data_IF_407144366830
#
_entry.id   IF_407144366830
#
_cell.length_a   1.000
_cell.length_b   1.000
_cell.length_c   1.000
_cell.angle_alpha   90.00
_cell.angle_beta   90.00
_cell.angle_gamma   90.00
#
_symmetry.space_group_name_H-M   'P 1'
#
loop_
_entity.id
_entity.type
_entity.pdbx_description
1 polymer ?
#
# COMPACT_ATOMS: atom_id res chain seq x y z
N UNK A 1 1.56 1.40 -25.83
CA UNK A 1 -0.18 1.53 -26.28
C UNK A 1 -1.07 1.40 -25.27
N UNK A 2 -1.58 2.41 -25.00
CA UNK A 2 -2.51 2.25 -24.01
C UNK A 2 -3.79 1.33 -24.36
N UNK A 3 -4.41 0.85 -23.70
CA UNK A 3 -5.64 0.08 -23.49
C UNK A 3 -6.52 1.39 -23.15
N UNK A 4 -7.64 1.33 -24.03
CA UNK A 4 -8.85 2.04 -23.49
C UNK A 4 -9.82 1.89 -22.44
N UNK A 5 -10.03 0.65 -22.27
CA UNK A 5 -10.53 0.18 -21.17
C UNK A 5 -10.54 0.91 -19.60
N UNK A 6 -8.86 0.60 -19.20
CA UNK A 6 -8.56 0.71 -18.51
C UNK A 6 -8.07 1.55 -17.61
N UNK A 7 -7.89 2.85 -18.85
CA UNK A 7 -7.71 4.37 -18.12
C UNK A 7 -6.21 4.14 -17.16
N UNK A 8 -5.03 3.52 -17.63
CA UNK A 8 -4.23 3.28 -16.90
C UNK A 8 -2.90 3.17 -17.77
N UNK A 9 -2.29 4.13 -18.26
CA UNK A 9 -1.09 3.89 -19.14
C UNK A 9 -0.19 3.50 -18.23
N UNK A 10 1.39 2.86 -18.89
CA UNK A 10 2.53 2.74 -18.00
C UNK A 10 2.92 4.65 -18.26
N UNK A 11 2.24 5.24 -17.92
CA UNK A 11 3.05 6.76 -17.78
C UNK A 11 4.19 6.52 -17.05
N UNK A 12 5.28 7.15 -17.07
CA UNK A 12 6.12 7.36 -16.24
C UNK A 12 5.95 8.10 -15.00
N UNK A 13 6.90 8.71 -14.27
CA UNK A 13 6.36 8.97 -12.73
C UNK A 13 5.49 10.12 -12.64
N UNK A 14 4.38 9.79 -12.29
CA UNK A 14 3.55 10.83 -12.05
C UNK A 14 4.24 11.92 -11.15
N UNK A 15 4.34 13.07 -11.87
CA UNK A 15 4.54 14.27 -11.57
C UNK A 15 3.51 14.50 -10.23
N UNK A 16 3.64 13.95 -9.03
CA UNK A 16 2.36 14.61 -7.88
C UNK A 16 2.48 15.78 -7.81
N UNK A 17 1.12 16.22 -7.94
CA UNK A 17 1.27 17.82 -7.58
C UNK A 17 1.20 17.79 -5.86
N UNK A 18 2.26 18.89 -4.97
CA UNK A 18 2.89 19.27 -4.09
C UNK A 18 2.04 19.44 -2.85
N UNK A 19 0.65 19.00 -2.82
CA UNK A 19 -0.31 19.07 -2.45
C UNK A 19 -1.41 17.81 -2.00
N UNK A 20 -0.96 16.56 -2.16
CA UNK A 20 -1.74 15.65 -1.23
C UNK A 20 -1.53 15.07 0.04
N UNK A 21 -2.38 15.41 0.53
CA UNK A 21 -2.44 15.40 1.89
C UNK A 21 -1.91 13.89 2.45
N UNK A 22 -1.21 13.19 2.68
CA UNK A 22 -0.42 12.10 3.08
C UNK A 22 -1.49 11.19 3.35
N UNK A 23 -1.56 9.91 2.70
CA UNK A 23 -2.46 9.20 3.13
C UNK A 23 -2.53 8.76 4.95
N UNK A 24 -3.59 8.96 4.80
CA UNK A 24 -3.77 8.34 6.58
C UNK A 24 -3.42 6.64 7.00
N UNK A 25 -2.28 6.16 7.54
CA UNK A 25 -2.11 5.25 7.79
C UNK A 25 -2.96 4.42 7.86
N UNK A 26 -3.91 2.85 7.33
CA UNK A 26 -5.02 2.11 7.93
C UNK A 26 -4.22 2.13 9.55
N UNK A 27 -5.71 2.25 10.11
CA UNK A 27 -5.55 2.46 11.59
C UNK A 27 -5.46 0.74 11.80
N UNK A 28 -4.76 0.27 12.90
CA UNK A 28 -4.53 -1.45 12.99
C UNK A 28 -6.27 -1.83 12.83
N UNK A 29 -6.36 -2.95 12.59
CA UNK A 29 -7.95 -3.65 12.84
C UNK A 29 -8.32 -2.81 13.70
N UNK A 30 -9.55 -2.40 13.87
CA UNK A 30 -10.23 -2.59 15.18
C UNK A 30 -10.97 -3.57 15.60
N UNK A 31 -10.63 -4.12 16.56
CA UNK A 31 -11.08 -5.31 17.42
C UNK A 31 -12.61 -5.59 17.37
N UNK A 32 -12.73 -6.39 16.79
CA UNK A 32 -14.32 -7.09 15.93
C UNK A 32 -14.70 -6.69 14.53
N UNK A 33 -13.95 -6.45 14.01
CA UNK A 33 -14.37 -6.09 12.86
C UNK A 33 -14.15 -7.56 11.69
N UNK A 34 -14.92 -8.00 11.39
CA UNK A 34 -14.86 -9.35 10.22
C UNK A 34 -13.58 -8.74 9.23
N UNK A 35 -12.89 -10.14 9.02
CA UNK A 35 -11.64 -9.76 8.38
C UNK A 35 -12.59 -9.89 7.15
N UNK A 36 -11.61 -9.00 6.32
CA UNK A 36 -12.05 -8.60 4.61
C UNK A 36 -11.86 -9.86 3.94
N UNK A 37 -12.55 -10.24 3.24
CA UNK A 37 -12.49 -11.51 2.63
C UNK A 37 -11.84 -11.79 1.20
N UNK A 38 -10.70 -12.57 1.30
CA UNK A 38 -10.17 -12.72 0.06
C UNK A 38 -10.92 -12.68 -1.45
N UNK A 39 -10.83 -11.92 -2.15
CA UNK A 39 -11.85 -11.47 -3.21
C UNK A 39 -10.91 -10.85 -4.68
N UNK A 40 -11.37 -11.51 -5.95
CA UNK A 40 -10.66 -10.96 -7.15
C UNK A 40 -11.94 -9.81 -7.99
N UNK A 41 -11.07 -8.52 -8.27
CA UNK A 41 -11.88 -7.57 -9.07
C UNK A 41 -12.95 -8.09 -10.31
N UNK A 42 -13.69 -8.06 -10.47
CA UNK A 42 -14.33 -7.63 -11.93
C UNK A 42 -13.29 -7.53 -12.72
N UNK A 43 -13.12 -8.38 -14.04
CA UNK A 43 -12.32 -8.38 -14.81
C UNK A 43 -11.02 -9.24 -15.51
N UNK A 44 -11.29 -9.74 -13.42
CA UNK A 44 -10.07 -11.01 -13.54
C UNK A 44 -10.32 -12.75 -14.28
N UNK A 45 -9.40 -12.62 -15.08
CA UNK A 45 -9.33 -14.06 -15.83
C UNK A 45 -8.45 -14.98 -14.71
N UNK A 46 -9.38 -15.90 -14.77
CA UNK A 46 -9.29 -17.30 -14.38
C UNK A 46 -8.94 -18.19 -15.44
N UNK A 47 -7.98 -19.17 -14.68
CA UNK A 47 -7.87 -20.39 -16.37
C UNK A 47 -8.49 -21.42 -15.86
N UNK A 48 -9.37 -22.09 -16.36
CA UNK A 48 -9.94 -22.96 -16.81
C UNK A 48 -9.91 -24.02 -17.36
N UNK A 49 -9.91 -25.19 -17.66
CA UNK A 49 -10.10 -26.39 -18.91
C UNK A 49 -10.71 -25.76 -19.68
N UNK A 50 -11.39 -24.64 -20.30
CA UNK A 50 -12.15 -23.83 -21.55
C UNK A 50 -11.12 -22.61 -21.82
N UNK A 51 -9.42 -22.51 -20.91
CA UNK A 51 -9.29 -21.54 -21.36
C UNK A 51 -9.39 -20.39 -20.52
N UNK A 52 -9.08 -19.49 -20.33
CA UNK A 52 -9.26 -18.07 -19.22
C UNK A 52 -10.46 -17.29 -19.52
N UNK A 53 -11.73 -17.33 -18.26
CA UNK A 53 -12.52 -17.10 -18.16
C UNK A 53 -12.36 -15.67 -17.56
N UNK A 54 -13.45 -14.42 -17.60
CA UNK A 54 -13.49 -13.37 -16.47
C UNK A 54 -14.25 -14.50 -15.11
N UNK A 55 -13.94 -13.66 -14.17
CA UNK A 55 -14.55 -13.93 -13.09
C UNK A 55 -15.75 -13.62 -12.94
N UNK A 56 -16.45 -12.81 -13.40
CA UNK A 56 -17.69 -12.44 -13.31
C UNK A 56 -18.59 -13.46 -14.63
N UNK A 57 -17.79 -13.82 -15.34
CA UNK A 57 -18.44 -14.71 -16.57
C UNK A 57 -18.62 -16.06 -16.32
N UNK A 58 -17.55 -16.38 -14.77
CA UNK A 58 -18.02 -17.78 -14.70
C UNK A 58 -19.19 -18.37 -13.77
N UNK A 59 -19.41 -20.01 -14.30
CA UNK A 59 -20.55 -20.23 -13.70
C UNK A 59 -19.87 -21.76 -12.78
N UNK A 60 -20.62 -21.90 -12.27
CA UNK A 60 -20.80 -23.40 -10.84
C UNK A 60 -20.94 -24.73 -12.12
N UNK A 61 -20.08 -25.49 -12.30
CA UNK A 61 -19.75 -26.37 -12.55
C UNK A 61 -18.40 -26.32 -13.75
N UNK A 62 -18.06 -25.12 -13.84
CA UNK A 62 -16.72 -25.31 -14.35
C UNK A 62 -15.61 -25.44 -13.57
N UNK A 63 -14.35 -26.09 -14.59
CA UNK A 63 -13.24 -26.50 -14.16
C UNK A 63 -12.29 -25.55 -13.94
N UNK A 64 -11.87 -25.50 -12.75
CA UNK A 64 -10.72 -24.18 -12.65
C UNK A 64 -9.40 -24.63 -12.50
N UNK A 65 -8.23 -24.97 -13.68
CA UNK A 65 -6.63 -25.67 -13.05
C UNK A 65 -6.19 -24.27 -12.21
N UNK A 66 -5.71 -25.56 -11.33
CA UNK A 66 -4.76 -25.47 -10.39
C UNK A 66 -3.69 -25.08 -10.35
N UNK A 67 -2.78 -24.34 -9.87
CA UNK A 67 -1.38 -23.61 -9.81
C UNK A 67 -0.51 -25.45 -9.74
N UNK A 68 -0.80 -26.32 -9.27
CA UNK A 68 -0.06 -27.90 -9.60
C UNK A 68 -0.74 -28.11 -10.65
N UNK A 69 -1.26 -28.06 -11.70
CA UNK A 69 -1.93 -28.60 -12.98
C UNK A 69 -3.29 -29.63 -12.36
N UNK A 70 -3.70 -29.45 -11.20
CA UNK A 70 -4.97 -30.09 -11.03
C UNK A 70 -6.18 -29.41 -11.35
N UNK A 71 -7.35 -30.00 -11.83
CA UNK A 71 -8.76 -29.72 -11.88
C UNK A 71 -9.66 -29.73 -10.85
N UNK A 72 -10.38 -28.50 -10.09
CA UNK A 72 -11.21 -28.29 -9.40
C UNK A 72 -12.75 -27.88 -10.08
N UNK A 73 -13.64 -28.63 -9.41
CA UNK A 73 -15.19 -28.09 -9.87
C UNK A 73 -15.66 -27.05 -9.00
N UNK A 74 -16.17 -25.54 -9.56
CA UNK A 74 -16.25 -24.55 -9.28
C UNK A 74 -17.64 -24.82 -9.12
N UNK A 75 -17.75 -24.74 -7.03
CA UNK A 75 -19.39 -24.81 -6.28
C UNK A 75 -19.67 -23.46 -6.36
N UNK A 76 -19.30 -22.32 -5.99
CA UNK A 76 -19.80 -20.73 -5.58
C UNK A 76 -18.91 -20.15 -6.25
N UNK A 77 -19.92 -18.73 -6.36
CA UNK A 77 -19.58 -17.78 -7.02
C UNK A 77 -20.24 -16.52 -6.19
N UNK A 78 -19.33 -16.13 -5.10
CA UNK A 78 -19.54 -15.00 -4.32
C UNK A 78 -19.70 -13.84 -4.90
N UNK A 79 -20.64 -12.81 -5.08
CA UNK A 79 -20.71 -11.15 -5.39
C UNK A 79 -20.67 -10.61 -4.09
N UNK A 80 -19.57 -9.18 -4.29
CA UNK A 80 -20.17 -7.80 -3.57
C UNK A 80 -20.15 -6.72 -4.32
N UNK A 81 -20.70 -5.50 -3.94
CA UNK A 81 -20.15 -4.22 -5.01
C UNK A 81 -19.51 -3.59 -3.51
N UNK A 82 -18.69 -2.80 -3.42
CA UNK A 82 -18.13 -1.87 -1.97
C UNK A 82 -18.08 -0.31 -3.13
N UNK A 83 -18.49 0.14 -2.29
CA UNK A 83 -18.84 1.88 -2.88
C UNK A 83 -17.80 2.57 -2.00
N UNK A 84 -16.81 3.01 -1.66
CA UNK A 84 -15.36 3.50 -0.95
C UNK A 84 -16.13 4.89 -0.45
N UNK A 85 -16.87 5.87 -0.87
CA UNK A 85 -17.14 6.81 -0.64
C UNK A 85 -18.00 6.94 0.33
N UNK A 86 -18.64 5.92 0.82
CA UNK A 86 -19.61 5.58 2.32
C UNK A 86 -19.18 4.57 2.68
N UNK A 87 -18.10 3.78 3.05
CA UNK A 87 -17.78 2.56 3.32
C UNK A 87 -16.46 3.73 4.44
N UNK A 88 -17.06 2.75 6.04
CA UNK A 88 -16.99 4.05 7.01
C UNK A 88 -14.94 3.35 7.26
N UNK A 89 -14.62 2.15 6.81
CA UNK A 89 -12.85 1.97 6.57
C UNK A 89 -12.78 1.60 5.27
N UNK A 90 -12.61 3.19 4.64
CA UNK A 90 -12.30 2.25 2.88
C UNK A 90 -10.53 1.66 2.53
N UNK A 91 -10.11 2.15 3.68
CA UNK A 91 -8.35 1.65 3.36
C UNK A 91 -8.17 0.51 3.81
N UNK A 92 -8.99 -0.19 4.45
CA UNK A 92 -9.53 -1.96 4.66
C UNK A 92 -9.77 -2.80 3.21
N UNK A 93 -10.26 -1.75 2.59
CA UNK A 93 -11.19 -3.03 1.23
C UNK A 93 -10.69 -2.02 0.23
N UNK A 94 -10.16 -1.13 0.12
CA UNK A 94 -9.72 -0.72 -1.17
C UNK A 94 -8.59 -1.96 -1.73
N UNK A 95 -8.78 -1.75 -3.42
CA UNK A 95 -8.12 -3.07 -3.92
C UNK A 95 -6.52 -3.00 -3.93
N UNK A 96 -5.96 -3.73 -3.64
CA UNK A 96 -4.27 -3.95 -3.96
C UNK A 96 -4.23 -4.38 -5.72
N UNK A 97 -3.53 -3.43 -6.48
CA UNK A 97 -3.82 -3.30 -7.93
C UNK A 97 -2.19 -4.11 -7.80
N UNK A 98 -2.48 -4.96 -8.49
CA UNK A 98 -0.79 -5.28 -9.04
C UNK A 98 -0.49 -5.63 -10.23
N UNK A 99 0.70 -4.86 -10.80
CA UNK A 99 1.18 -4.91 -12.54
C UNK A 99 1.58 -5.89 -12.66
N UNK A 100 1.45 -5.65 -13.98
CA UNK A 100 2.12 -7.22 -14.61
C UNK A 100 3.46 -7.51 -14.98
N UNK A 101 3.82 -8.75 -14.27
CA UNK A 101 5.41 -8.90 -14.07
C UNK A 101 5.72 -8.84 -13.02
N UNK A 102 5.00 -8.00 -11.77
CA UNK A 102 5.14 -7.93 -10.51
C UNK A 102 5.74 -8.59 -10.00
N UNK A 103 5.27 -9.88 -9.59
CA UNK A 103 5.52 -11.14 -8.87
C UNK A 103 6.92 -11.84 -9.63
N UNK A 104 6.84 -12.30 -10.43
CA UNK A 104 7.79 -13.22 -10.84
C UNK A 104 7.63 -12.67 -12.91
N UNK A 105 8.81 -13.29 -13.44
CA UNK A 105 9.00 -12.96 -15.00
C UNK A 105 7.83 -13.55 -15.62
N UNK A 106 7.08 -12.34 -16.13
CA UNK A 106 5.65 -12.60 -16.72
C UNK A 106 4.32 -13.07 -15.69
N UNK A 107 4.47 -12.79 -14.72
CA UNK A 107 3.29 -12.95 -13.77
C UNK A 107 3.31 -11.80 -12.90
N UNK A 108 2.44 -11.12 -12.80
CA UNK A 108 1.13 -12.05 -13.40
C UNK A 108 1.32 -11.22 -14.69
N UNK A 109 0.56 -11.91 -15.69
CA UNK A 109 0.35 -11.55 -17.07
C UNK A 109 -0.20 -10.23 -17.45
N UNK A 110 -0.94 -10.37 -16.89
CA UNK A 110 -1.73 -8.81 -16.86
C UNK A 110 -2.02 -7.78 -15.68
N UNK A 111 -2.35 -6.86 -15.17
CA UNK A 111 -3.16 -6.28 -14.11
C UNK A 111 -3.71 -7.04 -13.47
N UNK A 112 -3.18 -7.87 -12.16
CA UNK A 112 -4.23 -8.24 -11.15
C UNK A 112 -4.63 -7.77 -10.18
N UNK A 113 -5.87 -7.57 -10.05
CA UNK A 113 -6.68 -6.50 -9.18
C UNK A 113 -7.18 -7.66 -7.69
N UNK A 114 -6.67 -7.55 -6.85
CA UNK A 114 -7.74 -8.15 -5.49
C UNK A 114 -7.99 -7.40 -4.17
N UNK A 115 -8.71 -7.74 -3.40
CA UNK A 115 -9.02 -7.30 -1.90
C UNK A 115 -7.62 -7.48 -1.24
N UNK A 116 -7.57 -6.61 -0.38
CA UNK A 116 -5.86 -6.44 0.94
C UNK A 116 -5.93 -7.84 1.19
N UNK A 117 -6.97 -8.47 1.81
CA UNK A 117 -6.35 -10.19 2.33
C UNK A 117 -6.73 -11.12 1.42
N UNK A 118 -6.67 -11.24 0.15
CA UNK A 118 -6.53 -11.99 -0.59
C UNK A 118 -5.15 -12.28 -0.27
N UNK A 119 -5.07 -14.08 -0.13
CA UNK A 119 -3.58 -14.80 -0.39
C UNK A 119 -2.94 -15.06 -1.75
N UNK A 120 -2.02 -14.40 -2.00
CA UNK A 120 -1.44 -14.68 -3.46
C UNK A 120 0.09 -15.97 -2.85
N UNK A 121 -0.09 -16.79 -3.79
CA UNK A 121 0.52 -18.20 -3.89
C UNK A 121 2.32 -18.08 -4.23
N UNK A 122 3.43 -18.08 -3.10
CA UNK A 122 4.51 -18.60 -3.21
C UNK A 122 5.02 -19.69 -2.53
N UNK A 123 5.67 -20.31 -3.57
CA UNK A 123 6.48 -21.68 -3.22
C UNK A 123 5.61 -22.41 -1.91
N UNK A 124 4.46 -22.79 -2.15
CA UNK A 124 4.39 -23.52 -0.88
C UNK A 124 3.39 -22.37 0.25
N UNK A 125 3.45 -21.46 0.36
CA UNK A 125 2.59 -20.40 1.11
C UNK A 125 2.27 -19.26 0.51
N UNK A 126 1.08 -18.90 1.40
CA UNK A 126 0.18 -18.13 0.79
C UNK A 126 0.14 -15.89 1.88
N UNK A 127 0.57 -15.53 0.84
CA UNK A 127 0.79 -13.99 1.59
C UNK A 127 -0.03 -13.15 0.96
N UNK A 128 -0.95 -12.43 2.36
CA UNK A 128 -2.14 -11.44 2.25
C UNK A 128 -1.47 -9.95 1.01
N UNK A 129 -1.85 -9.69 -0.25
CA UNK A 129 -1.88 -8.77 -0.76
C UNK A 129 -1.27 -7.69 -0.08
N UNK A 130 -2.03 -7.25 0.98
CA UNK A 130 -1.48 -5.86 1.54
C UNK A 130 0.20 -6.30 2.15
N UNK A 131 0.56 -7.32 2.95
CA UNK A 131 1.31 -7.52 3.29
C UNK A 131 2.76 -7.19 1.83
N UNK A 132 2.24 -7.43 1.10
CA UNK A 132 3.00 -7.17 -0.68
C UNK A 132 2.90 -5.84 -1.11
N UNK A 133 2.49 -4.56 -0.27
CA UNK A 133 2.51 -3.27 -0.83
C UNK A 133 3.80 -2.78 -0.88
N UNK A 134 4.65 -2.14 -1.89
CA UNK A 134 5.62 -2.08 -2.52
C UNK A 134 5.81 -0.17 -2.79
N UNK A 135 4.21 0.29 -2.88
CA UNK A 135 4.19 2.05 -3.60
C UNK A 135 4.52 2.18 -5.27
N UNK A 136 4.66 1.00 -6.01
CA UNK A 136 5.32 0.91 -7.68
C UNK A 136 4.54 0.38 -7.73
N UNK A 137 4.74 -1.10 -7.95
CA UNK A 137 4.24 -2.00 -8.55
C UNK A 137 3.44 -2.97 -8.33
N UNK A 138 3.28 -3.09 -6.83
CA UNK A 138 2.31 -3.20 -5.85
C UNK A 138 1.53 -2.37 -5.26
N UNK A 139 0.56 -2.23 -5.39
CA UNK A 139 0.09 -0.54 -4.75
C UNK A 139 -1.69 -0.67 -4.43
N UNK A 140 -2.49 -0.09 -2.99
CA UNK A 140 -3.28 0.24 -2.93
C UNK A 140 -3.90 1.24 -3.50
N UNK A 141 -4.85 0.87 -4.50
CA UNK A 141 -6.06 2.25 -5.15
C UNK A 141 -6.56 3.06 -3.86
N UNK A 142 -6.27 4.33 -4.04
CA UNK A 142 -6.65 5.20 -3.51
C UNK A 142 -7.47 5.65 -4.35
N UNK A 143 -8.10 6.23 -5.89
CA UNK A 143 -8.51 6.94 -6.89
C UNK A 143 -10.14 6.28 -6.88
N UNK A 144 -10.49 4.99 -7.23
CA UNK A 144 -11.46 4.48 -7.60
C UNK A 144 -12.52 4.40 -6.65
N UNK A 145 -13.95 5.06 -6.89
CA UNK A 145 -15.28 5.53 -6.36
C UNK A 145 -15.49 4.07 -5.56
N UNK A 146 -16.09 2.95 -6.53
CA UNK A 146 -16.30 1.81 -5.82
C UNK A 146 -15.49 0.53 -6.52
N UNK A 147 -15.96 -0.68 -6.47
CA UNK A 147 -15.56 -1.76 -6.85
C UNK A 147 -16.24 -3.24 -6.92
N UNK A 148 -16.44 -3.84 -7.72
CA UNK A 148 -17.25 -5.26 -7.57
C UNK A 148 -16.14 -6.10 -7.63
N UNK A 149 -16.28 -7.22 -6.58
CA UNK A 149 -15.76 -8.09 -6.25
C UNK A 149 -15.92 -9.52 -6.22
N UNK A 150 -15.25 -10.44 -6.38
CA UNK A 150 -16.11 -11.87 -6.63
C UNK A 150 -14.80 -12.52 -5.89
N UNK A 151 -15.20 -13.76 -5.23
CA UNK A 151 -15.01 -15.10 -4.64
C UNK A 151 -15.51 -16.44 -5.55
N UNK A 152 -14.18 -17.12 -5.66
CA UNK A 152 -14.60 -18.67 -6.30
C UNK A 152 -14.40 -19.62 -5.19
N UNK A 153 -15.49 -20.12 -5.29
CA UNK A 153 -14.78 -21.25 -4.29
C UNK A 153 -15.05 -22.91 -5.46
N UNK A 154 -14.70 -23.58 -4.88
CA UNK A 154 -13.36 -24.74 -5.14
C UNK A 154 -14.35 -26.29 -4.07
N UNK A 155 -14.66 -27.17 -4.69
CA UNK A 155 -14.98 -28.36 -4.00
C UNK A 155 -14.02 -28.65 -3.34
N UNK A 156 -12.70 -28.70 -3.09
CA UNK A 156 -11.69 -28.35 -2.67
C UNK A 156 -10.59 -27.07 -2.73
N UNK A 157 -10.68 -26.51 -0.95
CA UNK A 157 -9.78 -24.91 -1.19
C UNK A 157 -8.51 -25.24 -1.57
N UNK A 158 -8.18 -24.50 -3.10
CA UNK A 158 -7.11 -24.62 -3.96
C UNK A 158 -6.08 -23.47 -4.18
N UNK A 159 -5.43 -23.88 -5.11
CA UNK A 159 -4.55 -22.37 -5.39
C UNK A 159 -5.22 -22.13 -7.16
N UNK A 160 -5.76 -21.02 -7.63
CA UNK A 160 -6.46 -20.76 -8.88
C UNK A 160 -5.12 -19.63 -9.34
N UNK A 161 -4.90 -20.36 -10.80
CA UNK A 161 -4.13 -19.27 -11.64
C UNK A 161 -5.17 -17.99 -12.42
N UNK A 162 -4.81 -16.64 -11.78
CA UNK A 162 -5.57 -15.24 -11.51
C UNK A 162 -4.65 -15.15 -12.56
N UNK A 163 -5.00 -14.09 -13.59
CA UNK A 163 -3.76 -13.54 -14.51
C UNK A 163 -2.49 -14.02 -14.89
N UNK A 164 -2.41 -15.69 -14.88
CA UNK A 164 -1.25 -16.31 -14.56
C UNK A 164 -0.60 -16.43 -13.14
N UNK A 165 -1.30 -15.63 -12.03
CA UNK A 165 -0.86 -15.65 -10.80
C UNK A 165 -1.66 -16.56 -10.13
N UNK A 166 -0.66 -17.46 -8.34
CA UNK A 166 -1.23 -18.51 -7.86
C UNK A 166 -1.83 -17.27 -6.48
N UNK A 167 -3.17 -17.81 -6.57
CA UNK A 167 -4.28 -16.79 -5.60
C UNK A 167 -5.17 -18.01 -4.68
N UNK A 168 -5.42 -17.72 -3.95
CA UNK A 168 -6.30 -18.85 -3.22
C UNK A 168 -7.83 -18.59 -3.12
N UNK A 169 -8.45 -19.87 -4.08
CA UNK A 169 -9.76 -19.96 -3.82
C UNK A 169 -10.50 -19.06 -2.18
N UNK A 170 -11.76 -19.35 -2.19
CA UNK A 170 -12.78 -18.62 -1.19
C UNK A 170 -12.73 -20.16 -0.32
N UNK A 171 -12.46 -20.09 0.83
CA UNK A 171 -12.32 -21.04 1.74
C UNK A 171 -13.41 -20.31 2.80
N UNK A 172 -14.26 -20.72 2.94
CA UNK A 172 -15.83 -20.82 3.78
C UNK A 172 -15.36 -20.66 5.49
N UNK A 173 -14.76 -19.83 5.99
CA UNK A 173 -14.74 -19.98 7.37
C UNK A 173 -15.74 -19.05 7.84
N UNK A 174 -17.24 -18.85 7.71
CA UNK A 174 -18.54 -18.26 8.17
C UNK A 174 -18.55 -16.52 7.86
N UNK A 175 -18.15 -16.20 6.55
CA UNK A 175 -18.07 -14.84 6.19
C UNK A 175 -19.10 -15.01 4.80
N UNK A 176 -19.70 -15.74 4.58
CA UNK A 176 -20.67 -16.24 3.34
C UNK A 176 -21.72 -15.03 3.30
N UNK A 177 -22.44 -14.65 4.49
CA UNK A 177 -23.03 -13.23 4.70
C UNK A 177 -22.83 -11.83 4.05
N UNK A 178 -21.28 -11.78 4.21
CA UNK A 178 -21.22 -10.09 3.46
C UNK A 178 -21.07 -10.24 1.97
N UNK A 179 -21.77 -11.52 1.21
CA UNK A 179 -22.35 -11.05 -0.25
C UNK A 179 -23.62 -11.25 -0.14
N UNK A 180 -23.54 -10.30 -1.92
CA UNK A 180 -25.30 -10.06 -2.19
C UNK A 180 -25.67 -11.24 -2.21
N UNK A 181 -25.59 -11.90 -2.63
CA UNK A 181 -25.81 -13.83 -3.19
C UNK A 181 -25.79 -14.65 -2.25
N UNK A 182 -25.41 -14.82 -0.72
CA UNK A 182 -24.93 -15.89 -0.03
C UNK A 182 -26.62 -15.97 0.84
N UNK A 183 -27.10 -17.34 0.69
CA UNK A 183 -28.15 -18.06 1.51
C UNK A 183 -27.87 -17.59 3.15
N UNK A 184 -28.71 -17.49 3.80
CA UNK A 184 -28.85 -16.91 5.11
C UNK A 184 -27.73 -17.11 5.68
N UNK A 185 -26.71 -16.18 6.69
CA UNK A 185 -25.59 -15.79 7.10
C UNK A 185 -25.51 -16.56 8.18
N UNK A 186 -24.32 -17.36 8.23
CA UNK A 186 -23.51 -18.00 9.75
C UNK A 186 -22.49 -17.37 10.23
N UNK A 187 -22.60 -16.53 11.09
CA UNK A 187 -21.65 -15.73 11.65
C UNK A 187 -20.69 -16.74 12.64
N UNK A 188 -19.62 -17.03 12.42
CA UNK A 188 -19.00 -17.55 13.44
C UNK A 188 -18.14 -16.40 14.26
N UNK A 189 -17.61 -16.89 15.34
CA UNK A 189 -17.01 -16.08 16.07
C UNK A 189 -15.75 -16.21 15.94
N UNK A 190 -14.65 -15.28 15.91
CA UNK A 190 -13.13 -14.68 14.98
C UNK A 190 -12.46 -16.09 15.32
N UNK A 191 -12.17 -16.30 16.76
CA UNK A 191 -11.66 -17.69 16.73
C UNK A 191 -12.06 -19.13 16.08
N UNK A 192 -12.86 -19.27 15.85
CA UNK A 192 -13.24 -20.48 15.33
C UNK A 192 -13.38 -20.29 13.26
N UNK A 193 -13.37 -19.08 13.35
CA UNK A 193 -13.15 -18.83 11.79
C UNK A 193 -11.29 -19.04 11.59
N UNK A 194 -10.16 -18.80 12.44
CA UNK A 194 -9.28 -18.76 12.63
C UNK A 194 -8.71 -20.12 12.49
N UNK A 195 -9.33 -20.73 13.45
CA UNK A 195 -9.04 -22.38 13.66
C UNK A 195 -9.70 -23.29 12.37
N UNK A 196 -10.85 -22.83 11.71
CA UNK A 196 -10.71 -23.44 10.30
C UNK A 196 -9.86 -23.01 9.33
N UNK A 197 -9.67 -22.05 8.85
CA UNK A 197 -8.49 -21.39 8.38
C UNK A 197 -7.08 -22.19 8.58
N UNK A 198 -6.61 -21.93 9.61
CA UNK A 198 -5.56 -23.46 9.68
C UNK A 198 -5.76 -25.05 9.19
N UNK A 199 -6.84 -24.72 9.81
CA UNK A 199 -7.08 -26.65 9.34
C UNK A 199 -7.57 -27.00 8.14
N UNK A 200 -7.86 -25.80 7.48
CA UNK A 200 -8.75 -26.25 6.02
C UNK A 200 -7.95 -25.76 4.96
N UNK A 201 -7.09 -24.63 4.95
CA UNK A 201 -6.38 -23.97 3.74
C UNK A 201 -5.56 -24.75 3.36
N UNK A 202 -4.87 -24.52 2.12
CA UNK A 202 -4.63 -25.45 0.97
C UNK A 202 -3.02 -25.15 1.33
N UNK A 203 -2.76 -24.25 1.97
CA UNK A 203 -1.16 -23.20 2.24
C UNK A 203 -1.18 -22.54 3.24
N UNK A 204 -0.19 -22.96 4.12
CA UNK A 204 -0.07 -21.70 5.61
C UNK A 204 -0.06 -20.35 4.70
N UNK A 205 -0.70 -19.52 5.91
CA UNK A 205 -0.74 -18.24 5.90
C UNK A 205 0.37 -17.44 6.71
N UNK A 206 1.44 -16.99 5.50
CA UNK A 206 2.57 -16.31 6.06
C UNK A 206 2.14 -15.09 6.59
N UNK A 207 2.43 -14.53 7.96
CA UNK A 207 1.92 -12.90 8.44
C UNK A 207 2.74 -12.01 8.65
N UNK A 208 4.28 -12.82 8.45
CA UNK A 208 5.47 -12.10 9.10
C UNK A 208 6.84 -13.22 9.13
N UNK A 209 7.91 -12.96 9.94
CA UNK A 209 9.07 -13.60 9.96
C UNK A 209 10.06 -13.52 8.95
N UNK A 210 11.20 -14.32 8.81
CA UNK A 210 12.09 -14.55 8.03
C UNK A 210 11.51 -14.75 6.61
N UNK A 211 10.24 -15.59 6.24
CA UNK A 211 9.65 -16.43 5.05
C UNK A 211 9.14 -15.00 4.39
N UNK A 212 8.15 -14.23 4.90
CA UNK A 212 7.59 -12.90 4.67
C UNK A 212 8.77 -11.42 4.05
N UNK A 213 9.69 -11.76 5.15
CA UNK A 213 10.75 -10.72 4.64
C UNK A 213 11.62 -11.56 3.34
N UNK A 214 12.10 -12.67 3.28
CA UNK A 214 12.58 -13.24 1.87
C UNK A 214 11.56 -12.81 0.49
N UNK A 215 10.23 -13.28 0.66
CA UNK A 215 9.40 -13.15 -0.24
C UNK A 215 9.56 -11.75 -0.95
N UNK A 216 9.11 -10.65 0.15
CA UNK A 216 9.37 -9.50 0.28
C UNK A 216 10.84 -9.28 -0.86
N UNK A 217 11.82 -9.38 -0.67
CA UNK A 217 13.63 -9.22 -0.87
C UNK A 217 13.56 -9.87 -2.65
N UNK A 218 13.11 -10.85 -3.24
CA UNK A 218 12.84 -11.39 -4.10
C UNK A 218 11.96 -10.39 -4.88
N UNK A 219 10.90 -10.03 -4.48
CA UNK A 219 10.01 -8.95 -5.35
C UNK A 219 10.32 -7.33 -5.67
N UNK A 220 11.19 -6.95 -4.77
CA UNK A 220 12.21 -5.83 -4.35
C UNK A 220 13.37 -6.31 -5.62
N UNK A 221 13.55 -7.54 -5.54
CA UNK A 221 15.32 -7.50 -6.48
C UNK A 221 14.26 -7.40 -7.99
N UNK A 222 12.99 -8.10 -7.87
CA UNK A 222 12.03 -7.63 -9.32
C UNK A 222 11.86 -6.49 -9.97
N UNK A 223 11.12 -5.56 -8.70
CA UNK A 223 11.15 -3.90 -9.25
C UNK A 223 12.81 -3.85 -9.98
N UNK A 224 14.02 -3.81 -9.12
CA UNK A 224 15.40 -3.28 -10.24
C UNK A 224 15.51 -4.39 -11.39
N UNK A 225 14.82 -5.30 -11.79
CA UNK A 225 14.77 -6.07 -13.26
C UNK A 225 14.04 -5.08 -13.85
N UNK A 226 12.41 -4.61 -13.37
CA UNK A 226 11.80 -3.77 -14.14
C UNK A 226 12.41 -2.62 -14.28
N UNK A 227 13.28 -1.85 -13.72
CA UNK A 227 14.09 -0.56 -13.95
C UNK A 227 13.22 0.24 -13.11
N UNK A 228 12.95 0.08 -12.39
CA UNK A 228 12.70 1.07 -10.82
C UNK A 228 14.42 1.28 -10.04
N UNK A 229 14.29 2.06 -9.52
CA UNK A 229 15.65 2.17 -8.59
C UNK A 229 15.10 3.47 -7.25
N UNK A 230 15.84 3.20 -6.05
CA UNK A 230 15.62 4.00 -5.16
C UNK A 230 16.98 5.34 -4.73
N UNK A 231 16.14 6.68 -4.81
CA UNK A 231 16.86 7.86 -4.68
C UNK A 231 16.56 8.66 -3.36
N UNK A 232 17.32 9.05 -2.93
CA UNK A 232 16.79 10.26 -1.78
C UNK A 232 16.28 11.45 -2.45
N UNK A 233 15.24 12.10 -1.82
CA UNK A 233 14.97 13.00 -2.73
C UNK A 233 14.69 13.87 -1.43
N UNK A 234 15.83 15.09 -1.60
CA UNK A 234 15.50 16.39 -0.55
C UNK A 234 14.72 17.26 -1.25
N UNK A 235 13.40 17.29 -1.26
CA UNK A 235 12.38 18.51 -1.74
C UNK A 235 11.89 18.98 -0.34
N UNK A 236 12.62 20.63 0.08
CA UNK A 236 11.62 21.27 0.80
C UNK A 236 11.16 22.91 0.64
N UNK A 237 9.96 22.99 0.85
CA UNK A 237 9.42 23.95 0.65
C UNK A 237 8.69 25.03 1.87
N UNK A 238 8.68 25.65 1.77
CA UNK A 238 8.01 26.58 3.47
C UNK A 238 7.02 27.04 2.54
N UNK A 239 5.69 26.51 2.99
CA UNK A 239 5.03 27.20 2.85
C UNK A 239 3.67 28.71 3.88
N UNK A 240 3.40 29.36 3.10
CA UNK A 240 3.31 30.42 4.39
C UNK A 240 1.82 31.24 3.76
N UNK A 241 0.82 31.39 3.59
CA UNK A 241 -0.51 30.59 3.21
C UNK A 241 -0.80 30.90 1.73
N UNK A 242 -0.55 31.32 0.75
CA UNK A 242 -0.30 30.95 -0.32
C UNK A 242 0.69 30.44 -1.28
N UNK A 243 1.59 31.28 -0.65
CA UNK A 243 3.04 31.43 -1.19
C UNK A 243 4.07 29.82 -0.92
N UNK A 244 4.81 29.52 -1.46
CA UNK A 244 5.72 28.37 -1.49
C UNK A 244 7.06 28.98 -1.88
N UNK A 245 7.81 28.43 -0.70
CA UNK A 245 8.96 29.22 -0.29
C UNK A 245 9.92 27.98 -0.88
N UNK A 246 11.22 28.09 -2.25
CA UNK A 246 12.25 27.15 -2.01
C UNK A 246 13.27 27.65 -0.55
N UNK A 247 14.28 26.56 -0.69
CA UNK A 247 14.94 26.47 0.52
C UNK A 247 16.29 27.73 -0.42
N UNK A 248 16.63 29.17 0.69
CA UNK A 248 17.19 29.99 0.26
C UNK A 248 18.73 29.10 0.06
N UNK A 249 19.26 28.59 0.99
CA UNK A 249 20.11 27.49 1.32
C UNK A 249 20.01 25.91 1.25
N UNK A 250 20.64 25.39 0.48
CA UNK A 250 20.83 23.63 0.85
C UNK A 250 21.94 23.17 0.67
N UNK A 251 22.22 22.60 1.16
CA UNK A 251 22.83 21.14 1.26
C UNK A 251 22.85 20.16 1.93
N UNK A 252 23.72 18.94 1.59
CA UNK A 252 23.10 17.45 2.02
C UNK A 252 22.12 17.67 3.33
N UNK A 253 22.84 18.05 4.65
CA UNK A 253 22.29 17.71 5.78
C UNK A 253 21.78 18.92 6.60
N UNK A 254 21.75 20.42 5.79
CA UNK A 254 21.63 21.16 6.15
C UNK A 254 20.55 22.06 5.03
N UNK A 255 19.31 22.98 5.30
CA UNK A 255 18.83 23.54 4.56
C UNK A 255 17.94 24.63 5.30
N UNK A 256 18.19 26.31 4.74
CA UNK A 256 17.74 27.59 5.27
C UNK A 256 16.78 27.75 4.75
N UNK A 257 15.57 28.34 5.47
CA UNK A 257 14.69 29.34 4.67
C UNK A 257 14.51 30.56 5.01
N UNK A 258 14.53 31.74 4.09
CA UNK A 258 14.47 33.36 4.50
C UNK A 258 13.08 32.71 4.90
N UNK A 259 12.84 33.88 6.18
CA UNK A 259 11.10 33.87 6.49
C UNK A 259 10.76 35.27 6.70
N UNK A 260 10.06 35.76 5.63
CA UNK A 260 9.32 36.73 5.63
C UNK A 260 8.74 37.49 7.09
N UNK A 261 9.12 39.05 6.92
CA UNK A 261 8.93 39.60 8.22
C UNK A 261 7.62 39.31 8.33
N UNK A 262 6.86 39.60 9.45
CA UNK A 262 5.54 39.60 10.55
C UNK A 262 4.94 38.17 10.48
N UNK A 263 5.56 36.54 9.56
CA UNK A 263 5.13 35.61 9.42
C UNK A 263 5.17 34.96 10.68
N UNK A 264 4.15 34.73 11.45
CA UNK A 264 3.97 34.08 12.68
C UNK A 264 3.75 32.16 12.71
N UNK A 265 3.54 31.70 11.35
CA UNK A 265 3.35 30.47 11.34
C UNK A 265 3.51 29.63 9.66
N UNK A 266 4.02 28.48 9.68
CA UNK A 266 4.31 28.47 7.83
C UNK A 266 3.95 26.89 7.95
N UNK A 267 4.07 26.44 6.92
CA UNK A 267 3.72 24.73 6.87
C UNK A 267 4.95 23.93 6.34
N UNK A 268 6.15 23.53 6.91
CA UNK A 268 6.88 22.94 5.95
C UNK A 268 6.72 21.57 5.50
N UNK A 269 6.91 21.62 4.02
CA UNK A 269 6.03 20.92 2.89
C UNK A 269 7.83 19.85 2.75
N UNK A 270 7.01 18.41 2.83
CA UNK A 270 8.52 17.84 2.08
C UNK A 270 7.94 16.39 1.20
N UNK A 271 8.64 15.42 0.49
CA UNK A 271 8.24 14.42 0.20
C UNK A 271 8.02 13.49 1.37
N UNK A 272 7.22 12.13 1.14
CA UNK A 272 6.62 11.56 1.70
C UNK A 272 7.40 10.15 1.16
N UNK A 273 7.75 8.85 2.38
CA UNK A 273 8.07 7.44 2.05
C UNK A 273 7.46 6.52 3.17
N UNK A 274 7.40 5.51 3.05
CA UNK A 274 7.29 3.92 3.94
C UNK A 274 8.15 3.68 4.03
N UNK A 275 8.65 3.48 5.08
CA UNK A 275 10.22 2.51 5.16
C UNK A 275 9.73 1.21 4.59
N UNK A 276 9.02 0.62 4.81
CA UNK A 276 8.51 -1.00 4.57
C UNK A 276 8.13 -1.14 2.91
N UNK A 277 8.25 0.03 2.56
CA UNK A 277 7.78 -0.11 0.14
C UNK A 277 8.93 0.09 0.24
N UNK A 278 10.16 0.62 0.82
CA UNK A 278 11.53 1.00 0.40
C UNK A 278 12.91 -0.22 0.78
N UNK A 279 12.51 -0.46 1.57
CA UNK A 279 12.90 -1.89 2.71
C UNK A 279 12.62 -3.30 2.89
N UNK A 280 12.53 -3.85 2.20
CA UNK A 280 12.01 -5.46 2.60
C UNK A 280 12.42 -5.89 4.02
N UNK A 281 13.30 -5.49 4.72
CA UNK A 281 13.31 -5.74 5.99
C UNK A 281 12.41 -5.03 6.79
N UNK A 282 12.56 -3.77 6.38
CA UNK A 282 11.70 -2.73 7.46
C UNK A 282 10.12 -3.54 7.47
N UNK A 283 9.58 -3.60 8.26
CA UNK A 283 7.79 -3.74 9.11
C UNK A 283 7.63 -2.26 9.56
N UNK A 284 8.16 -0.83 9.31
CA UNK A 284 7.81 0.46 9.51
C UNK A 284 6.71 0.92 8.12
N UNK A 285 5.72 1.00 8.93
CA UNK A 285 4.28 1.19 7.63
C UNK A 285 3.88 2.96 8.12
N UNK A 286 4.83 3.18 8.61
CA UNK A 286 4.93 5.24 9.34
C UNK A 286 4.68 5.85 7.75
N UNK A 287 4.16 6.89 7.18
CA UNK A 287 4.56 7.70 6.53
C UNK A 287 5.83 8.97 7.28
N UNK A 288 6.51 8.71 6.67
CA UNK A 288 7.76 9.36 7.23
C UNK A 288 8.42 10.82 5.89
N UNK A 289 8.54 11.76 6.39
CA UNK A 289 8.81 12.57 5.68
C UNK A 289 10.55 12.79 5.83
N UNK A 290 11.07 14.65 6.23
CA UNK A 290 12.53 14.12 6.87
C UNK A 290 12.29 14.11 8.74
N UNK A 291 13.55 13.57 8.49
CA UNK A 291 14.18 13.12 9.65
C UNK A 291 15.24 14.47 10.88
N UNK A 292 14.46 15.08 11.65
CA UNK A 292 14.80 16.27 11.61
C UNK A 292 15.93 16.40 12.81
N UNK A 293 17.29 16.82 13.21
CA UNK A 293 17.84 16.79 14.54
C UNK A 293 18.30 17.98 15.24
N UNK A 294 17.65 19.01 14.40
CA UNK A 294 17.67 20.59 15.10
C UNK A 294 17.21 21.31 14.36
N UNK A 295 16.63 22.59 15.00
CA UNK A 295 16.32 23.59 14.13
C UNK A 295 16.66 25.06 14.98
N UNK A 296 17.13 25.75 13.78
CA UNK A 296 17.47 26.68 14.59
C UNK A 296 16.51 28.22 13.62
N UNK A 297 16.27 29.42 14.59
CA UNK A 297 15.80 29.96 14.30
C UNK A 297 16.94 31.59 14.42
N UNK A 298 16.99 32.05 13.74
CA UNK A 298 17.93 33.51 13.20
C UNK A 298 19.36 32.83 13.69
N UNK A 299 19.49 31.87 13.43
CA UNK A 299 20.98 31.02 13.75
C UNK A 299 21.23 30.59 15.07
N UNK A 300 20.35 30.79 16.10
CA UNK A 300 20.02 29.75 17.59
C UNK A 300 19.42 28.89 17.27
N UNK A 301 20.09 27.73 18.02
CA UNK A 301 19.40 26.46 18.07
C UNK A 301 17.90 26.79 19.19
N UNK A 302 16.86 25.86 18.68
CA UNK A 302 15.90 26.13 19.81
C UNK A 302 15.20 24.11 19.64
N UNK A 303 14.75 23.82 20.61
CA UNK A 303 13.97 22.79 20.55
C UNK A 303 12.67 22.47 19.42
N UNK A 304 13.09 21.88 18.81
CA UNK A 304 11.73 21.25 17.58
C UNK A 304 10.57 21.42 17.95
N UNK A 305 10.20 20.48 19.55
CA UNK A 305 8.56 21.20 19.69
C UNK A 305 8.28 22.27 20.57
N UNK A 306 9.66 23.24 20.70
CA UNK A 306 8.93 24.57 20.60
C UNK A 306 8.49 25.48 19.25
N UNK A 307 8.70 24.84 18.38
CA UNK A 307 8.56 25.61 16.71
C UNK A 307 7.70 24.37 16.27
N UNK A 308 7.96 23.30 15.99
CA UNK A 308 6.80 22.20 15.23
C UNK A 308 5.89 21.75 16.03
N UNK A 309 4.16 21.57 15.08
CA UNK A 309 3.71 20.98 15.81
C UNK A 309 3.53 19.40 16.46
N UNK A 310 3.33 19.24 17.30
CA UNK A 310 3.53 17.74 18.09
C UNK A 310 2.41 16.67 16.87
N UNK A 311 1.23 16.94 16.82
CA UNK A 311 0.81 16.39 15.65
C UNK A 311 1.06 15.74 14.69
N UNK A 312 2.42 16.48 13.91
CA UNK A 312 2.73 16.65 12.64
C UNK A 312 4.20 15.89 12.72
N UNK A 313 4.10 14.96 13.97
CA UNK A 313 5.76 14.78 13.84
C UNK A 313 5.21 12.80 14.45
N UNK A 314 6.44 12.65 14.09
CA UNK A 314 6.37 11.37 14.68
C UNK A 314 7.34 10.93 15.95
N UNK A 315 6.54 10.62 17.22
CA UNK A 315 7.14 10.64 18.84
C UNK A 315 8.74 9.51 18.52
N UNK A 316 9.25 10.15 18.98
CA UNK A 316 10.75 9.76 18.85
C UNK A 316 10.95 8.92 19.76
N UNK A 317 11.58 7.61 19.21
CA UNK A 317 11.67 6.11 20.04
C UNK A 317 13.06 6.74 20.92
N UNK A 318 13.30 5.90 21.70
CA UNK A 318 14.27 6.67 23.49
C UNK A 318 15.57 6.18 22.34
N UNK A 319 15.92 5.11 21.56
CA UNK A 319 17.06 5.48 20.52
C UNK A 319 17.76 6.35 19.16
N UNK A 320 16.55 7.14 19.11
CA UNK A 320 16.64 7.81 17.40
C UNK A 320 16.89 8.83 18.26
N UNK A 321 17.82 9.35 17.29
CA UNK A 321 18.83 11.07 17.48
C UNK A 321 17.81 11.82 16.84
N UNK A 322 17.04 11.63 15.64
CA UNK A 322 15.94 12.95 15.10
C UNK A 322 14.85 12.11 14.97
N UNK A 323 13.77 13.14 14.77
CA UNK A 323 12.74 13.16 14.60
C UNK A 323 12.18 13.26 13.35
N UNK A 324 10.85 12.20 12.88
CA UNK A 324 10.26 12.28 12.04
C UNK A 324 9.52 13.29 11.57
N UNK A 325 8.85 13.66 10.62
CA UNK A 325 7.79 14.80 9.88
C UNK A 325 6.96 13.74 9.42
N UNK A 326 5.66 14.29 9.17
CA UNK A 326 4.70 13.68 8.55
C UNK A 326 4.35 13.89 6.83
N UNK A 327 5.10 15.08 6.25
CA UNK A 327 5.07 15.68 4.97
C UNK A 327 5.23 16.89 5.45
N UNK A 328 3.69 17.06 5.76
CA UNK A 328 3.03 18.60 5.96
C UNK A 328 3.35 18.95 7.42
N UNK A 329 3.93 19.72 7.97
CA UNK A 329 4.63 20.24 10.00
C UNK A 329 4.60 21.23 9.12
N UNK A 330 3.25 21.84 10.50
CA UNK A 330 3.43 23.25 11.01
C UNK A 330 4.07 24.05 11.76
N UNK A 331 4.91 24.75 11.41
CA UNK A 331 5.64 25.43 12.22
C UNK A 331 5.18 26.99 12.95
N UNK A 332 5.35 27.36 14.04
CA UNK A 332 4.93 28.74 14.66
C UNK A 332 6.42 29.37 15.38
N UNK A 333 6.31 30.68 14.82
CA UNK A 333 7.69 31.50 14.63
C UNK A 333 7.47 32.35 15.84
N UNK A 334 8.14 32.78 16.80
CA UNK A 334 8.48 33.71 17.55
C UNK A 334 8.75 34.90 16.51
N UNK A 335 7.95 36.12 17.24
CA UNK A 335 8.13 37.67 16.16
C UNK A 335 9.76 37.72 16.13
N UNK A 336 10.09 38.52 14.98
CA UNK A 336 10.91 38.87 14.74
C UNK A 336 12.20 37.62 14.19
N UNK A 337 11.54 36.53 13.76
CA UNK A 337 12.30 35.32 12.87
C UNK A 337 12.25 35.92 11.59
N UNK A 338 13.58 35.47 10.71
CA UNK A 338 13.45 36.22 9.43
C UNK A 338 14.75 34.44 8.82
N UNK A 339 14.98 33.31 9.52
CA UNK A 339 15.13 32.75 9.50
C UNK A 339 15.00 31.58 9.74
N UNK A 340 15.24 30.38 9.10
CA UNK A 340 14.70 29.02 9.51
C UNK A 340 15.78 28.06 9.54
N UNK A 341 16.29 27.27 10.03
CA UNK A 341 17.63 26.55 9.33
C UNK A 341 16.77 25.42 10.21
N UNK A 342 16.65 24.13 9.22
CA UNK A 342 16.79 22.37 9.51
C UNK A 342 18.27 22.05 9.41
N UNK A 343 18.36 21.00 10.53
CA UNK A 343 19.25 20.18 10.50
C UNK A 343 18.46 19.00 9.85
N UNK A 344 19.35 17.88 9.34
CA UNK A 344 18.31 16.95 8.50
C UNK A 344 19.17 15.58 8.74
N UNK A 345 18.90 14.60 9.27
CA UNK A 345 19.59 13.27 10.21
C UNK A 345 19.30 12.41 8.29
N UNK A 346 17.83 12.40 7.88
CA UNK A 346 18.20 11.76 6.98
C UNK A 346 16.49 12.56 6.36
N UNK A 347 16.75 11.69 4.63
CA UNK A 347 16.06 12.45 3.84
C UNK A 347 14.92 11.19 3.22
N UNK A 348 13.38 11.31 2.44
CA UNK A 348 12.67 10.31 2.21
C UNK A 348 13.19 10.32 1.29
N UNK A 349 13.14 8.25 0.66
CA UNK A 349 13.85 7.90 -0.45
C UNK A 349 12.23 6.99 -1.01
N UNK A 350 12.48 7.39 -2.34
CA UNK A 350 11.47 7.20 -3.64
C UNK A 350 11.64 6.37 -4.44
N UNK A 351 10.88 5.13 -4.96
CA UNK A 351 11.34 4.56 -6.17
C UNK A 351 11.56 5.81 -7.69
N UNK A 352 12.12 5.27 -8.20
CA UNK A 352 11.89 6.01 -9.62
C UNK A 352 12.38 5.05 -10.93
N UNK A 353 11.34 5.25 -11.82
CA UNK A 353 11.53 4.40 -12.96
C UNK A 353 12.87 4.83 -13.77
N UNK A 354 13.94 4.28 -14.08
CA UNK A 354 15.35 4.61 -14.76
C UNK A 354 15.23 4.31 -16.31
N UNK A 355 13.65 3.42 -16.56
CA UNK A 355 13.74 3.62 -18.73
C UNK A 355 12.64 4.41 -18.51
N UNK A 356 12.09 5.23 -17.61
CA UNK A 356 11.39 6.54 -18.48
C UNK A 356 11.87 7.97 -18.72
N UNK A 357 12.93 7.64 -18.97
CA UNK A 357 13.62 8.96 -18.83
C UNK A 357 14.33 8.89 -20.33
#
# INVERSE_FOLDING_TARGET
VADPDTGWSAAGPKTWPVLQTAPVPAPPDPPGQPPVNPCFAAGTQILTDAGEIKVEDLAVGDQAILAEGEMSEIIWIGRREIDFTRHPFPALVRPIRIAAGALAMGVPERELVVSPDHGLYFDGSLVQAKDLVDGVVIVQDQEIPSIRYYHVELKTHGILLAEGAGAESYLDTGHRGVFSNAAAPVILHPDLMQIRRQAQSVSPLVTGGEELAAIRARLHGRKLMLGFSVTEVCFLALKIGLLLLPPAESAPCRVTFDVPEGTAAAILCCAVFVPAEIDPASNDRRILGVALTDIMLNGKFVPIESVAEPADMHRRAPRETATWTRGATRLRFPAGTRSLTLNIAASPRLWRNTRAA
#
